data_IF_086250972757
#
_entry.id   IF_086250972757
#
_cell.length_a   1.000
_cell.length_b   1.000
_cell.length_c   1.000
_cell.angle_alpha   90.00
_cell.angle_beta   90.00
_cell.angle_gamma   90.00
#
_symmetry.space_group_name_H-M   'P 1'
#
loop_
_entity.id
_entity.type
_entity.pdbx_description
1 polymer ?
#
# COMPACT_ATOMS: atom_id res chain seq x y z
N UNK A 1 46.64 -0.17 -35.75
CA UNK A 1 45.46 -0.02 -36.19
C UNK A 1 44.42 0.33 -35.09
N UNK A 2 44.04 2.00 -35.95
CA UNK A 2 43.25 2.63 -35.00
C UNK A 2 41.83 2.46 -35.87
N UNK A 3 41.28 1.98 -34.73
CA UNK A 3 39.32 1.69 -34.78
C UNK A 3 38.57 3.00 -34.86
N UNK A 4 38.48 3.53 -35.00
CA UNK A 4 37.33 4.84 -35.22
C UNK A 4 36.19 4.54 -35.48
N UNK A 5 35.41 4.58 -34.38
CA UNK A 5 33.89 4.42 -33.54
C UNK A 5 33.10 5.86 -33.84
N UNK A 6 31.99 5.51 -35.15
CA UNK A 6 31.01 6.71 -35.50
C UNK A 6 30.17 6.33 -34.80
N UNK A 7 29.52 7.60 -34.20
CA UNK A 7 28.33 7.30 -32.88
C UNK A 7 27.11 7.27 -34.22
N UNK A 8 26.02 6.06 -33.52
CA UNK A 8 25.01 5.74 -34.35
C UNK A 8 24.08 6.53 -33.23
N UNK A 9 23.72 7.12 -34.18
CA UNK A 9 22.06 7.83 -33.75
C UNK A 9 21.04 6.82 -33.18
N UNK A 10 20.23 7.16 -32.19
CA UNK A 10 19.24 6.20 -31.60
C UNK A 10 18.16 6.76 -31.55
N UNK A 11 16.86 6.48 -32.64
CA UNK A 11 15.54 7.31 -32.86
C UNK A 11 15.07 7.42 -31.70
N UNK A 12 14.59 8.71 -31.34
CA UNK A 12 13.72 8.53 -30.47
C UNK A 12 12.68 8.08 -30.61
N UNK A 13 12.13 7.61 -29.76
CA UNK A 13 11.03 6.99 -29.40
C UNK A 13 9.92 8.09 -28.68
N UNK A 14 8.21 8.00 -29.42
CA UNK A 14 6.86 8.36 -28.75
C UNK A 14 6.97 8.11 -27.37
N UNK A 15 7.56 8.89 -25.92
CA UNK A 15 7.09 8.19 -24.87
C UNK A 15 5.87 9.09 -24.40
N UNK A 16 5.26 9.81 -25.03
CA UNK A 16 3.95 10.31 -24.55
C UNK A 16 3.05 10.07 -23.72
N UNK A 17 2.44 9.21 -24.61
CA UNK A 17 1.02 8.49 -24.70
C UNK A 17 1.14 7.26 -23.32
N UNK A 18 1.86 6.85 -22.67
CA UNK A 18 1.83 5.83 -21.79
C UNK A 18 1.95 6.51 -20.43
N UNK A 19 3.07 7.47 -20.30
CA UNK A 19 3.19 8.33 -19.33
C UNK A 19 1.67 8.93 -19.08
N UNK A 20 0.94 9.53 -19.82
CA UNK A 20 -0.73 10.19 -19.78
C UNK A 20 -1.39 8.96 -19.02
N UNK A 21 -1.80 7.74 -19.73
CA UNK A 21 -2.48 6.69 -19.03
C UNK A 21 -2.25 6.18 -17.95
N UNK A 22 -0.65 6.20 -17.19
CA UNK A 22 -0.19 5.92 -16.04
C UNK A 22 -0.53 6.72 -14.92
N UNK A 23 -0.28 8.80 -15.24
CA UNK A 23 -1.06 9.91 -14.59
C UNK A 23 -2.75 9.60 -14.47
N UNK A 24 -3.25 9.41 -15.44
CA UNK A 24 -5.40 8.95 -15.79
C UNK A 24 -5.08 7.84 -14.45
N UNK A 25 -4.62 6.76 -14.67
CA UNK A 25 -5.03 5.41 -13.72
C UNK A 25 -4.57 5.95 -12.37
N UNK A 26 -3.82 7.18 -12.19
CA UNK A 26 -2.56 7.18 -10.71
C UNK A 26 -4.29 7.82 -10.27
N UNK A 27 -4.46 9.01 -11.14
CA UNK A 27 -5.55 9.82 -10.51
C UNK A 27 -7.19 9.22 -10.34
N UNK A 28 -7.68 8.04 -10.83
CA UNK A 28 -8.33 7.48 -10.38
C UNK A 28 -8.37 6.54 -9.60
N UNK A 29 -7.32 6.25 -9.33
CA UNK A 29 -7.63 5.00 -7.92
C UNK A 29 -6.99 6.25 -6.90
N UNK A 30 -6.10 7.52 -6.48
CA UNK A 30 -6.55 8.29 -5.52
C UNK A 30 -7.97 8.49 -5.21
N UNK A 31 -8.86 9.39 -6.47
CA UNK A 31 -9.36 9.33 -6.41
C UNK A 31 -10.94 8.05 -5.63
N UNK A 32 -11.07 6.95 -6.38
CA UNK A 32 -11.89 6.16 -5.52
C UNK A 32 -11.47 5.41 -4.04
N UNK A 33 -9.94 5.59 -3.60
CA UNK A 33 -9.56 5.43 -2.01
C UNK A 33 -10.15 6.98 -1.44
N UNK A 34 -9.95 7.88 -1.92
CA UNK A 34 -10.35 9.19 -1.25
C UNK A 34 -12.37 9.26 -0.90
N UNK A 35 -12.85 8.78 -2.27
CA UNK A 35 -14.45 8.45 -2.48
C UNK A 35 -14.81 7.37 -1.19
N UNK A 36 -13.92 6.27 -1.39
CA UNK A 36 -13.91 5.54 -0.24
C UNK A 36 -14.00 5.72 1.46
N UNK A 37 -12.98 6.61 1.64
CA UNK A 37 -12.55 7.06 3.02
C UNK A 37 -13.62 7.90 3.47
N UNK A 38 -14.04 9.13 2.54
CA UNK A 38 -15.25 9.93 2.61
C UNK A 38 -16.14 9.03 2.64
N UNK A 39 -16.72 8.08 2.27
CA UNK A 39 -17.82 7.28 2.49
C UNK A 39 -17.76 5.87 3.75
N UNK A 40 -16.74 5.92 3.93
CA UNK A 40 -16.11 5.68 5.58
C UNK A 40 -16.49 6.42 6.67
N UNK A 41 -16.24 7.38 6.16
CA UNK A 41 -16.23 9.01 7.25
C UNK A 41 -17.64 8.92 7.67
N UNK A 42 -18.31 8.96 6.25
CA UNK A 42 -19.94 9.15 6.49
C UNK A 42 -21.06 8.10 7.41
N UNK A 43 -20.67 6.96 7.15
CA UNK A 43 -21.22 5.34 7.97
C UNK A 43 -20.35 4.92 9.05
N UNK A 44 -19.17 5.42 9.43
CA UNK A 44 -18.16 4.95 10.31
C UNK A 44 -17.41 6.05 11.69
N UNK A 45 -17.72 7.24 11.16
CA UNK A 45 -17.26 8.18 12.01
C UNK A 45 -17.62 7.94 13.50
N UNK A 46 -18.55 6.68 13.91
CA UNK A 46 -18.89 7.29 15.48
C UNK A 46 -18.64 4.98 15.56
N UNK A 47 -18.16 4.29 14.26
CA UNK A 47 -18.08 2.74 14.89
C UNK A 47 -16.80 2.19 15.23
N UNK A 48 -16.92 1.53 16.58
CA UNK A 48 -16.18 1.25 17.37
C UNK A 48 -16.34 -0.35 17.50
N UNK A 49 -15.34 -1.31 17.80
CA UNK A 49 -15.20 -2.37 18.45
C UNK A 49 -15.42 -2.26 19.75
N UNK A 50 -16.44 -2.48 20.35
CA UNK A 50 -17.14 -3.11 21.95
C UNK A 50 -16.58 -3.89 22.40
N UNK A 51 -15.86 -4.09 23.51
CA UNK A 51 -15.85 -5.56 24.55
C UNK A 51 -17.26 -5.68 24.89
N UNK A 52 -18.19 -6.46 24.93
CA UNK A 52 -19.40 -6.87 25.24
C UNK A 52 -19.07 -6.76 26.90
N UNK A 53 -19.44 -6.41 28.03
CA UNK A 53 -19.59 -6.77 29.42
C UNK A 53 -19.78 -8.33 29.71
N UNK A 54 -18.96 -8.24 30.53
CA UNK A 54 -18.77 -9.80 31.20
C UNK A 54 -20.33 -10.27 31.83
N UNK A 55 -21.12 -9.16 32.08
CA UNK A 55 -22.84 -9.77 33.12
C UNK A 55 -23.46 -10.19 31.70
N UNK A 56 -23.71 -8.80 30.74
CA UNK A 56 -24.58 -9.64 29.34
C UNK A 56 -23.92 -10.38 28.97
N UNK A 57 -22.77 -10.75 28.21
CA UNK A 57 -22.17 -11.95 27.89
C UNK A 57 -22.78 -13.19 28.38
N UNK A 58 -22.38 -13.26 29.67
CA UNK A 58 -23.26 -14.66 30.10
C UNK A 58 -24.08 -14.53 30.05
N UNK A 59 -25.04 -14.22 29.74
CA UNK A 59 -27.02 -14.42 29.27
C UNK A 59 -27.43 -14.70 28.52
N UNK A 60 -25.93 -15.02 27.22
CA UNK A 60 -26.14 -15.44 25.94
C UNK A 60 -24.56 -15.28 25.00
N UNK A 61 -24.01 -16.30 25.61
CA UNK A 61 -22.57 -16.34 25.01
C UNK A 61 -22.56 -16.04 23.59
N UNK A 62 -23.74 -17.30 23.07
CA UNK A 62 -23.37 -17.89 22.05
C UNK A 62 -24.19 -16.23 20.81
N UNK A 63 -24.73 -15.58 21.56
CA UNK A 63 -24.83 -14.25 20.62
C UNK A 63 -23.82 -13.26 20.19
N UNK A 64 -22.80 -14.08 20.96
CA UNK A 64 -21.52 -12.67 20.68
C UNK A 64 -20.34 -13.91 20.39
N UNK A 65 -20.19 -14.72 19.94
CA UNK A 65 -19.50 -15.58 19.55
C UNK A 65 -19.55 -16.21 18.06
N UNK A 66 -18.59 -15.66 17.72
CA UNK A 66 -18.15 -15.10 15.85
C UNK A 66 -18.19 -16.83 15.19
N UNK A 67 -19.49 -17.08 14.23
CA UNK A 67 -19.49 -18.63 13.54
C UNK A 67 -18.67 -18.67 12.44
N UNK A 68 -17.80 -17.90 12.12
CA UNK A 68 -17.07 -18.01 10.36
C UNK A 68 -15.64 -17.64 11.17
N UNK A 69 -15.35 -16.39 11.16
CA UNK A 69 -14.43 -15.56 11.62
C UNK A 69 -13.92 -14.64 12.39
N UNK A 70 -13.23 -14.49 13.55
CA UNK A 70 -12.57 -14.07 14.37
C UNK A 70 -12.05 -12.20 13.84
N UNK A 71 -12.60 -11.24 14.25
CA UNK A 71 -11.96 -9.86 14.23
C UNK A 71 -11.51 -9.23 15.13
N UNK A 72 -10.05 -9.80 15.57
CA UNK A 72 -9.67 -9.23 17.18
C UNK A 72 -9.43 -10.27 17.81
N UNK A 73 -8.22 -10.17 18.89
CA UNK A 73 -8.22 -10.85 19.67
C UNK A 73 -8.71 -11.79 20.60
N UNK A 74 -9.76 -11.56 20.55
CA UNK A 74 -10.84 -12.47 21.72
C UNK A 74 -10.89 -13.31 21.59
N UNK A 75 -11.53 -13.85 20.28
CA UNK A 75 -12.21 -14.94 20.00
C UNK A 75 -10.75 -15.55 19.14
N UNK A 76 -9.68 -15.22 19.26
CA UNK A 76 -8.53 -16.10 18.67
C UNK A 76 -7.81 -17.48 18.70
N UNK A 77 -8.00 -17.84 19.79
CA UNK A 77 -7.81 -19.41 20.09
C UNK A 77 -9.13 -20.32 19.94
N UNK A 78 -10.32 -19.84 19.41
CA UNK A 78 -11.87 -20.56 19.34
C UNK A 78 -11.26 -21.75 18.27
N UNK A 79 -11.19 -23.47 18.65
CA UNK A 79 -11.32 -24.20 17.67
C UNK A 79 -12.47 -23.85 16.52
N UNK A 80 -13.28 -24.14 17.00
CA UNK A 80 -14.77 -23.88 16.28
C UNK A 80 -14.36 -23.27 14.96
N UNK A 81 -13.31 -21.73 14.72
CA UNK A 81 -12.88 -20.52 14.30
C UNK A 81 -11.88 -20.33 13.32
N UNK A 82 -10.74 -21.91 13.71
CA UNK A 82 -9.82 -22.14 12.88
C UNK A 82 -10.16 -22.48 11.61
N UNK A 83 -10.99 -22.54 10.86
CA UNK A 83 -11.40 -22.23 9.40
C UNK A 83 -11.00 -22.03 8.95
N UNK A 84 -11.09 -22.59 7.42
CA UNK A 84 -10.20 -22.06 6.00
C UNK A 84 -10.29 -20.32 6.00
N UNK A 85 -11.17 -19.84 6.25
CA UNK A 85 -11.73 -18.49 6.00
C UNK A 85 -10.19 -17.84 7.21
N UNK A 86 -9.95 -18.76 8.06
CA UNK A 86 -8.54 -17.40 9.09
C UNK A 86 -7.10 -17.60 7.97
N UNK A 87 -6.98 -18.81 7.24
CA UNK A 87 -5.77 -18.79 6.05
C UNK A 87 -6.12 -17.82 4.91
N UNK A 88 -7.72 -17.02 4.40
CA UNK A 88 -7.94 -16.03 3.64
C UNK A 88 -7.51 -14.90 4.28
N UNK A 89 -7.53 -15.05 5.12
CA UNK A 89 -7.22 -13.62 6.29
C UNK A 89 -5.77 -13.38 6.14
N UNK A 90 -4.80 -14.35 6.18
CA UNK A 90 -3.53 -14.18 6.21
C UNK A 90 -2.94 -13.93 4.66
N UNK A 91 -3.63 -14.35 4.24
CA UNK A 91 -3.22 -14.35 2.64
C UNK A 91 -3.63 -12.99 2.28
N UNK A 92 -4.86 -11.96 2.73
CA UNK A 92 -5.24 -10.92 2.43
C UNK A 92 -3.95 -10.00 3.14
N UNK A 93 -3.59 -10.52 4.20
CA UNK A 93 -2.82 -9.62 5.03
C UNK A 93 -1.21 -9.31 4.57
N UNK A 94 -1.03 -10.89 3.77
CA UNK A 94 0.28 -11.09 3.34
C UNK A 94 0.36 -10.41 1.79
N UNK A 95 -0.84 -10.18 0.87
CA UNK A 95 -0.52 -9.36 0.00
C UNK A 95 -0.83 -7.88 0.06
N UNK A 96 -1.01 -7.26 1.16
CA UNK A 96 -1.20 -6.37 1.76
C UNK A 96 0.24 -5.49 2.11
N UNK A 97 0.85 -6.56 2.75
CA UNK A 97 2.34 -6.36 3.49
C UNK A 97 3.40 -5.84 2.00
N UNK A 98 2.93 -7.29 1.20
CA UNK A 98 4.13 -7.34 -0.31
C UNK A 98 3.50 -5.45 -0.81
N UNK A 99 2.55 -5.49 -1.09
CA UNK A 99 2.36 -4.20 -1.87
C UNK A 99 2.49 -2.76 -1.07
N UNK A 100 2.98 -3.05 0.25
CA UNK A 100 3.26 -1.69 1.01
C UNK A 100 4.77 -1.60 1.03
N UNK A 101 5.24 -2.80 1.27
CA UNK A 101 6.95 -3.09 1.20
C UNK A 101 7.86 -2.48 -0.38
N UNK A 102 6.73 -3.46 -1.32
CA UNK A 102 7.54 -2.56 -2.72
C UNK A 102 6.92 -1.36 -3.25
N UNK A 103 6.39 -0.52 -2.18
CA UNK A 103 5.83 0.52 -2.72
C UNK A 103 6.88 1.62 -1.84
N UNK A 104 7.22 0.93 -0.79
CA UNK A 104 8.55 1.67 0.14
C UNK A 104 10.03 1.48 -0.13
N UNK A 105 10.01 0.41 -1.03
CA UNK A 105 11.11 0.07 -1.69
C UNK A 105 11.63 0.98 -3.15
N UNK A 106 10.09 0.96 -4.32
CA UNK A 106 10.35 1.83 -4.61
C UNK A 106 10.34 3.26 -4.25
N UNK A 107 9.89 3.96 -3.01
CA UNK A 107 10.40 5.48 -2.94
C UNK A 107 11.35 5.35 -2.36
N UNK A 108 12.30 4.46 -1.88
CA UNK A 108 13.60 4.85 -0.67
C UNK A 108 14.86 4.72 -2.13
N UNK A 109 14.64 3.47 -3.35
CA UNK A 109 15.54 3.89 -4.58
C UNK A 109 15.31 5.74 -5.08
N UNK A 110 13.93 6.16 -5.20
CA UNK A 110 13.78 7.10 -5.61
C UNK A 110 14.58 8.60 -4.73
N UNK A 111 14.80 8.10 -3.56
CA UNK A 111 15.01 9.09 -2.68
C UNK A 111 16.27 9.10 -2.75
N UNK A 112 17.42 8.09 -2.91
CA UNK A 112 18.71 8.15 -3.15
C UNK A 112 19.32 8.51 -4.51
N UNK A 113 18.55 8.18 -5.93
CA UNK A 113 19.16 9.37 -6.84
C UNK A 113 18.83 10.80 -6.79
N UNK A 114 17.82 10.88 -5.96
CA UNK A 114 17.34 12.63 -5.26
C UNK A 114 18.39 12.99 -5.25
N UNK A 115 19.33 12.42 -3.63
CA UNK A 115 20.14 13.05 -3.12
C UNK A 115 21.55 12.80 -4.10
N UNK A 116 21.47 12.09 -5.15
CA UNK A 116 22.88 12.19 -5.76
C UNK A 116 22.92 13.33 -6.70
N UNK A 117 21.37 13.58 -7.89
CA UNK A 117 21.19 14.75 -8.25
C UNK A 117 21.65 16.04 -7.46
N UNK A 118 21.02 16.11 -6.59
CA UNK A 118 21.31 17.36 -6.12
C UNK A 118 23.22 17.61 -5.14
N UNK A 119 23.55 16.44 -5.09
CA UNK A 119 25.34 16.88 -4.80
C UNK A 119 26.04 17.10 -5.92
N UNK A 120 25.54 16.91 -6.86
CA UNK A 120 25.97 17.21 -8.85
C UNK A 120 25.75 18.51 -9.02
N UNK A 121 25.06 19.51 -8.23
CA UNK A 121 24.70 20.91 -8.15
C UNK A 121 25.39 21.64 -8.13
N UNK A 122 26.44 21.73 -7.10
CA UNK A 122 26.57 22.89 -6.24
C UNK A 122 27.75 23.56 -7.35
N UNK A 123 27.86 24.25 -7.84
CA UNK A 123 28.75 25.28 -9.21
C UNK A 123 30.10 25.81 -8.70
N UNK A 124 31.08 25.43 -9.49
CA UNK A 124 32.74 25.78 -9.71
C UNK A 124 32.69 27.28 -8.63
N UNK A 125 33.48 26.99 -7.36
CA UNK A 125 33.98 28.23 -6.70
C UNK A 125 34.83 29.11 -7.69
N UNK A 126 34.06 30.27 -7.96
CA UNK A 126 34.99 31.47 -8.57
C UNK A 126 36.07 31.38 -7.40
N UNK A 127 37.59 31.22 -8.08
CA UNK A 127 38.88 31.34 -8.46
C UNK A 127 39.66 32.62 -8.48
N UNK A 128 39.69 33.07 -8.04
CA UNK A 128 40.37 35.11 -8.54
C UNK A 128 41.11 35.12 -9.59
#
# INVERSE_FOLDING_TARGET
MEIQIHPTEMSHGENGSDEEALQRLTSTIFQKIDEGAQKAESFFSSSCIYRVPKVIRKVKESAYTPCLIAIGPLHRKDKHLQTPLQLVKMSYMSSLLSRLTAVMENQMELAEQTKFTIAQEHPKGKEA
#
